data_IF_821251956694
#
_entry.id   IF_821251956694
#
_cell.length_a   1.000
_cell.length_b   1.000
_cell.length_c   1.000
_cell.angle_alpha   90.00
_cell.angle_beta   90.00
_cell.angle_gamma   90.00
#
_symmetry.space_group_name_H-M   'P 1'
#
loop_
_entity.id
_entity.type
_entity.pdbx_description
1 polymer ?
#
# COMPACT_ATOMS: atom_id res chain seq x y z
N UNK A 1 -2.69 -2.82 -5.34
CA UNK A 1 -1.31 -3.66 -4.26
C UNK A 1 -0.29 -2.70 -4.90
N UNK A 2 0.00 -2.07 -6.50
CA UNK A 2 1.26 -1.42 -6.34
C UNK A 2 1.93 -0.30 -5.50
N UNK A 3 0.82 0.13 -5.72
CA UNK A 3 0.81 1.44 -4.55
C UNK A 3 1.18 1.13 -2.92
N UNK A 4 0.71 0.62 -2.39
CA UNK A 4 0.92 -0.37 -1.44
C UNK A 4 2.69 -1.17 -1.17
N UNK A 5 2.78 -1.34 -1.88
CA UNK A 5 4.06 -2.49 -2.19
C UNK A 5 5.17 -1.53 -2.32
N UNK A 6 4.93 -0.94 -3.64
CA UNK A 6 6.40 0.20 -4.81
C UNK A 6 6.26 1.14 -4.35
N UNK A 7 5.64 2.65 -3.64
CA UNK A 7 5.67 3.23 -3.75
C UNK A 7 5.39 4.23 -1.91
N UNK A 8 4.02 3.64 -1.31
CA UNK A 8 3.73 3.98 -0.01
C UNK A 8 3.17 3.14 0.70
N UNK A 9 4.47 2.34 1.31
CA UNK A 9 4.14 1.33 2.41
C UNK A 9 3.58 2.03 3.81
N UNK A 10 3.29 3.00 4.16
CA UNK A 10 2.73 3.92 5.06
C UNK A 10 1.24 3.35 4.37
N UNK A 11 0.34 3.12 3.47
CA UNK A 11 -0.96 2.75 2.94
C UNK A 11 -1.12 1.02 2.87
N UNK A 12 -0.35 0.50 3.04
CA UNK A 12 -0.43 -1.07 3.25
C UNK A 12 -1.34 -1.33 4.30
N UNK A 13 -1.58 -0.84 5.23
CA UNK A 13 -2.70 -1.73 5.91
C UNK A 13 -3.80 -0.93 6.25
N UNK A 14 -3.90 0.41 5.94
CA UNK A 14 -5.04 0.90 5.43
C UNK A 14 -5.79 -0.12 4.40
N UNK A 15 -5.25 -0.29 2.88
CA UNK A 15 -5.42 -1.13 2.32
C UNK A 15 -6.16 -2.26 2.28
N UNK A 16 -4.89 -3.19 3.14
CA UNK A 16 -5.32 -4.72 3.62
C UNK A 16 -6.81 -4.30 4.52
N UNK A 17 -6.37 -3.54 5.42
CA UNK A 17 -8.08 -3.25 6.58
C UNK A 17 -9.04 -3.52 5.41
N UNK A 18 -9.37 -2.61 4.88
CA UNK A 18 -10.03 -1.90 3.81
C UNK A 18 -10.86 -3.42 3.07
N UNK A 19 -9.92 -3.65 2.32
CA UNK A 19 -10.20 -4.94 1.27
C UNK A 19 -11.14 -5.61 1.86
N UNK A 20 -10.74 -5.91 3.33
CA UNK A 20 -12.23 -6.90 4.36
C UNK A 20 -13.41 -6.77 3.68
N UNK A 21 -13.59 -5.39 3.82
CA UNK A 21 -15.06 -4.71 4.02
C UNK A 21 -15.49 -4.53 2.18
N UNK A 22 -14.84 -4.97 1.46
CA UNK A 22 -15.66 -4.41 -0.11
C UNK A 22 -16.53 -5.03 -0.35
N UNK A 23 -16.98 -6.23 -0.07
CA UNK A 23 -18.33 -7.04 -0.36
C UNK A 23 -19.34 -6.31 0.20
N UNK A 24 -19.59 -5.51 1.47
CA UNK A 24 -20.22 -4.98 2.13
C UNK A 24 -19.85 -3.56 2.68
N UNK A 25 -19.43 -2.88 2.42
CA UNK A 25 -19.08 -1.57 2.85
C UNK A 25 -20.06 -0.75 3.89
N UNK A 26 -19.69 -0.55 5.36
CA UNK A 26 -20.64 0.23 6.00
C UNK A 26 -20.29 1.62 6.07
N UNK A 27 -20.90 2.40 6.53
CA UNK A 27 -20.71 4.02 6.05
C UNK A 27 -19.37 4.44 6.58
N UNK A 28 -18.83 3.23 7.47
CA UNK A 28 -17.84 3.61 8.63
C UNK A 28 -16.51 3.25 7.50
N UNK A 29 -16.69 2.27 6.55
CA UNK A 29 -15.29 1.74 5.52
C UNK A 29 -15.40 2.84 4.63
N UNK A 30 -16.28 3.17 3.91
CA UNK A 30 -16.38 4.09 3.15
C UNK A 30 -15.89 5.18 3.60
N UNK A 31 -16.22 6.20 4.43
CA UNK A 31 -15.17 7.50 5.22
C UNK A 31 -14.07 6.89 5.20
N UNK A 32 -13.62 6.23 5.58
CA UNK A 32 -12.00 5.93 5.70
C UNK A 32 -11.27 5.43 4.58
N UNK A 33 -12.37 4.67 3.26
CA UNK A 33 -11.91 4.45 2.06
C UNK A 33 -11.48 6.10 1.67
N UNK A 34 -12.65 7.31 1.44
CA UNK A 34 -12.78 8.33 0.85
C UNK A 34 -11.24 9.09 1.85
N UNK A 35 -11.12 8.56 3.11
CA UNK A 35 -9.87 9.23 3.89
C UNK A 35 -8.38 8.97 3.18
N UNK A 36 -8.16 7.40 2.61
CA UNK A 36 -7.48 7.26 1.82
C UNK A 36 -7.02 8.17 0.61
N UNK A 37 -8.46 8.06 0.28
CA UNK A 37 -8.13 8.47 -1.43
C UNK A 37 -7.55 10.31 -1.08
N UNK A 38 -8.24 11.31 -0.05
CA UNK A 38 -7.60 11.82 0.07
C UNK A 38 -6.18 12.44 0.72
N UNK A 39 -6.03 11.67 1.55
CA UNK A 39 -3.96 11.26 2.06
C UNK A 39 -3.30 10.73 1.03
N UNK A 40 -4.17 10.35 -0.38
CA UNK A 40 -3.15 10.00 -1.12
C UNK A 40 -2.94 11.50 -2.38
N UNK A 41 -4.10 11.97 -2.33
CA UNK A 41 -4.04 13.54 -3.06
C UNK A 41 -3.17 14.09 -2.69
N UNK A 42 -3.30 14.52 -1.23
CA UNK A 42 -2.74 15.62 -0.43
C UNK A 42 -0.52 15.63 -0.38
N UNK A 43 -0.19 13.97 0.26
CA UNK A 43 0.83 13.77 -0.23
C UNK A 43 1.38 13.34 -1.13
N UNK A 44 0.90 13.69 -3.13
CA UNK A 44 1.48 13.04 -4.16
C UNK A 44 2.47 13.58 -4.42
N UNK A 45 3.65 14.66 -3.99
CA UNK A 45 4.59 15.25 -3.48
C UNK A 45 5.26 14.84 -2.62
N UNK A 46 4.86 14.16 -1.54
CA UNK A 46 5.78 13.20 -0.62
C UNK A 46 5.83 11.48 -0.54
N UNK A 47 7.25 11.87 -0.36
CA UNK A 47 7.89 10.25 -0.93
C UNK A 47 8.65 10.18 -0.25
N UNK A 48 9.33 9.16 0.56
CA UNK A 48 10.51 8.36 1.15
C UNK A 48 11.65 8.53 0.44
N UNK A 49 12.62 8.89 0.66
CA UNK A 49 13.93 9.51 0.01
C UNK A 49 15.05 8.22 1.39
N UNK A 50 15.21 7.64 0.01
CA UNK A 50 16.74 6.96 0.65
C UNK A 50 17.54 7.11 0.45
N UNK A 51 18.40 8.11 1.50
CA UNK A 51 20.18 8.31 1.14
C UNK A 51 21.16 7.63 1.79
N UNK A 52 22.01 7.93 1.35
CA UNK A 52 23.32 7.48 1.84
C UNK A 52 24.26 8.17 3.60
N UNK A 53 23.48 9.17 3.62
CA UNK A 53 23.83 9.89 4.95
C UNK A 53 24.45 9.56 6.31
N UNK A 54 23.16 8.31 6.40
CA UNK A 54 23.14 8.12 7.84
C UNK A 54 23.52 6.16 7.64
N UNK A 55 24.05 6.13 6.68
CA UNK A 55 24.83 4.41 6.42
C UNK A 55 23.62 3.43 6.34
N UNK A 56 22.55 3.77 6.14
CA UNK A 56 21.29 2.70 6.21
C UNK A 56 21.64 2.54 5.17
N UNK A 57 22.12 0.82 5.14
CA UNK A 57 21.52 -0.13 4.20
C UNK A 57 20.38 -0.59 3.96
N UNK A 58 19.63 0.07 2.71
CA UNK A 58 18.29 -0.29 2.26
C UNK A 58 18.07 -1.97 1.94
N UNK A 59 17.78 -3.16 2.89
CA UNK A 59 17.41 -4.26 1.99
C UNK A 59 15.32 -3.97 2.34
N UNK A 60 15.16 -4.66 0.75
CA UNK A 60 14.17 -4.69 0.16
C UNK A 60 13.46 -6.22 0.09
N UNK A 61 12.17 -6.92 0.88
CA UNK A 61 11.85 -8.01 0.22
C UNK A 61 10.90 -7.67 -0.79
N UNK A 62 10.86 -8.74 -1.97
CA UNK A 62 9.64 -8.90 -2.99
C UNK A 62 9.26 -9.99 -2.76
N UNK A 63 7.89 -10.48 -2.37
CA UNK A 63 7.42 -11.99 -2.56
C UNK A 63 7.15 -11.79 -4.13
N UNK A 64 7.15 -13.13 -5.10
CA UNK A 64 6.49 -13.15 -6.50
C UNK A 64 6.10 -14.55 -7.07
N UNK A 65 5.05 -14.54 -6.34
CA UNK A 65 4.14 -15.22 -6.57
C UNK A 65 3.33 -15.34 -7.82
N UNK A 66 4.62 -15.27 -8.54
CA UNK A 66 3.85 -15.96 -10.23
C UNK A 66 4.08 -17.26 -10.90
N UNK A 67 3.93 -18.34 -10.04
CA UNK A 67 4.21 -19.69 -10.37
C UNK A 67 3.06 -20.95 -9.40
N UNK A 68 1.98 -20.46 -9.58
CA UNK A 68 0.92 -21.10 -8.98
C UNK A 68 -0.65 -21.30 -9.71
N UNK A 69 -0.73 -21.07 -10.81
CA UNK A 69 -1.56 -21.83 -12.02
C UNK A 69 -1.13 -22.92 -12.24
N UNK A 70 -1.95 -24.29 -11.79
CA UNK A 70 -1.61 -25.98 -11.87
C UNK A 70 -2.26 -26.21 -13.70
N UNK A 71 -2.75 -25.51 -13.87
CA UNK A 71 -3.46 -25.94 -15.59
C UNK A 71 -3.47 -25.00 -15.91
N UNK A 72 -2.11 -25.02 -16.72
CA UNK A 72 -1.41 -24.87 -18.01
C UNK A 72 -0.59 -26.23 -18.72
#
# INVERSE_FOLDING_TARGET
MYLACGTRPDNSVAVAKLSRFLENPGEKHWDAGIKVVRYLLKTKDVGIVYDDLLGTQLEAYSDADWAGNRDD
#
